data_IF_082689172986
#
_entry.id   IF_082689172986
#
_cell.length_a   1.000
_cell.length_b   1.000
_cell.length_c   1.000
_cell.angle_alpha   90.00
_cell.angle_beta   90.00
_cell.angle_gamma   90.00
#
_symmetry.space_group_name_H-M   'P 1'
#
loop_
_entity.id
_entity.type
_entity.pdbx_description
1 polymer ?
#
# COMPACT_ATOMS: atom_id res chain seq x y z
N UNK A 1 -3.06 19.67 -14.68
CA UNK A 1 -2.28 18.56 -14.97
C UNK A 1 -1.21 18.54 -13.86
N UNK A 2 -1.65 16.77 -13.53
CA UNK A 2 -1.05 16.39 -12.45
C UNK A 2 0.34 15.90 -13.08
N UNK A 3 1.22 16.63 -12.85
CA UNK A 3 2.26 16.02 -13.31
C UNK A 3 3.06 14.84 -12.22
N UNK A 4 3.13 13.62 -12.40
CA UNK A 4 4.03 12.51 -11.76
C UNK A 4 5.32 12.39 -11.78
N UNK A 5 5.98 13.06 -11.11
CA UNK A 5 7.13 13.24 -10.78
C UNK A 5 7.95 11.73 -11.35
N UNK A 6 8.42 11.77 -12.19
CA UNK A 6 9.35 10.56 -13.32
C UNK A 6 10.59 9.91 -12.92
N UNK A 7 10.52 10.10 -11.46
CA UNK A 7 12.07 9.65 -10.60
C UNK A 7 12.52 8.42 -9.95
N UNK A 8 11.24 8.09 -9.36
CA UNK A 8 11.41 6.55 -8.13
C UNK A 8 10.41 5.56 -9.15
N UNK A 9 10.54 4.79 -10.18
CA UNK A 9 9.62 3.99 -10.67
C UNK A 9 9.25 2.83 -10.32
N UNK A 10 10.75 1.83 -9.65
CA UNK A 10 9.99 0.67 -8.92
C UNK A 10 9.40 1.24 -7.19
N UNK A 11 9.55 1.90 -6.54
CA UNK A 11 9.17 2.04 -4.86
C UNK A 11 7.79 2.29 -5.19
N UNK A 12 7.39 3.26 -6.19
CA UNK A 12 6.24 3.46 -6.74
C UNK A 12 5.21 2.10 -7.11
N UNK A 13 5.70 1.50 -7.66
CA UNK A 13 5.35 0.20 -8.20
C UNK A 13 4.83 -0.80 -6.82
N UNK A 14 5.95 -0.70 -6.31
CA UNK A 14 6.10 -2.04 -4.84
C UNK A 14 4.72 -1.64 -3.98
N UNK A 15 4.68 -0.41 -3.96
CA UNK A 15 3.72 0.57 -3.23
C UNK A 15 2.14 0.49 -3.43
N UNK A 16 2.16 0.43 -4.69
CA UNK A 16 1.11 0.00 -5.67
C UNK A 16 0.51 -1.31 -5.68
N UNK A 17 1.58 -2.08 -5.70
CA UNK A 17 1.30 -3.69 -5.48
C UNK A 17 0.94 -4.04 -3.94
N UNK A 18 1.47 -3.68 -2.68
CA UNK A 18 1.30 -3.84 -1.37
C UNK A 18 -0.17 -3.38 -1.25
N UNK A 19 -0.62 -1.89 -1.47
CA UNK A 19 -1.80 -1.49 -2.31
C UNK A 19 -2.74 -2.47 -2.12
N UNK A 20 -2.37 -3.15 -3.23
CA UNK A 20 -3.52 -4.11 -4.13
C UNK A 20 -3.24 -5.64 -3.64
N UNK A 21 -2.07 -5.86 -3.05
CA UNK A 21 -2.57 -6.90 -2.41
C UNK A 21 -3.35 -6.46 -0.92
N UNK A 22 -3.12 -5.90 -0.25
CA UNK A 22 -3.75 -5.50 0.99
C UNK A 22 -5.50 -5.63 0.43
N UNK A 23 -5.72 -4.87 -0.44
CA UNK A 23 -7.19 -4.76 -0.95
C UNK A 23 -8.33 -5.65 -1.36
N UNK A 24 -7.02 -6.35 -1.82
CA UNK A 24 -7.37 -7.91 -2.43
C UNK A 24 -8.16 -9.17 -1.34
N UNK A 25 -7.53 -8.36 0.17
CA UNK A 25 -7.14 -9.50 1.08
C UNK A 25 -8.78 -8.99 2.27
N UNK A 26 -8.87 -7.27 1.97
CA UNK A 26 -9.68 -6.62 2.54
C UNK A 26 -11.30 -7.23 1.86
N UNK A 27 -11.04 -7.60 0.68
CA UNK A 27 -12.24 -7.41 -0.12
C UNK A 27 -12.49 -8.77 -0.69
N UNK A 28 -11.93 -9.84 -0.13
CA UNK A 28 -12.22 -11.25 0.22
C UNK A 28 -13.72 -11.26 0.14
N UNK A 29 -14.25 -12.04 -1.35
CA UNK A 29 -15.73 -12.30 -1.18
C UNK A 29 -15.69 -12.95 -0.16
N UNK A 30 -15.70 -14.16 0.17
CA UNK A 30 -15.80 -14.99 1.33
C UNK A 30 -15.55 -14.44 2.71
N UNK A 31 -16.50 -14.28 3.65
CA UNK A 31 -16.11 -13.42 4.64
C UNK A 31 -14.77 -14.47 5.36
N UNK A 32 -15.11 -15.34 5.27
CA UNK A 32 -13.99 -16.48 5.98
C UNK A 32 -12.80 -16.07 5.64
N UNK A 33 -12.39 -15.97 4.29
CA UNK A 33 -10.78 -15.67 3.71
C UNK A 33 -10.53 -13.94 3.98
N UNK A 34 -11.96 -13.22 4.56
CA UNK A 34 -11.17 -11.98 4.58
C UNK A 34 -10.32 -11.83 5.88
N UNK A 35 -9.42 -10.94 6.06
CA UNK A 35 -8.00 -10.27 6.88
C UNK A 35 -8.95 -9.48 7.70
N UNK A 36 -8.74 -10.18 8.85
CA UNK A 36 -9.01 -9.43 10.42
C UNK A 36 -8.40 -7.90 9.98
N UNK A 37 -9.30 -7.05 11.32
CA UNK A 37 -9.05 -5.14 11.19
C UNK A 37 -7.57 -5.37 11.87
N UNK A 38 -7.27 -6.49 12.85
CA UNK A 38 -5.34 -6.45 13.69
C UNK A 38 -4.74 -6.71 13.07
N UNK A 39 -4.98 -7.85 11.48
CA UNK A 39 -3.89 -8.26 10.85
C UNK A 39 -3.54 -7.24 9.12
N UNK A 40 -5.10 -6.61 9.11
CA UNK A 40 -4.81 -5.42 7.85
C UNK A 40 -4.10 -4.43 8.82
N UNK A 41 -3.89 -3.92 10.04
CA UNK A 41 -2.88 -2.77 10.68
C UNK A 41 -1.39 -3.44 10.83
N UNK A 42 -1.31 -4.50 10.31
CA UNK A 42 0.11 -5.68 10.43
C UNK A 42 0.43 -5.41 8.57
N UNK A 43 -0.02 -5.10 8.32
CA UNK A 43 0.08 -5.19 6.85
C UNK A 43 1.32 -4.04 5.94
N UNK A 44 2.10 -4.88 5.13
CA UNK A 44 3.40 -3.69 4.89
C UNK A 44 3.11 -2.66 4.52
N UNK A 45 1.75 -2.84 3.37
CA UNK A 45 1.25 -0.86 2.99
C UNK A 45 1.21 -0.27 4.24
N UNK A 46 0.67 -0.85 5.41
CA UNK A 46 0.81 0.56 6.21
C UNK A 46 2.37 0.76 7.05
N UNK A 47 3.68 0.20 6.44
CA UNK A 47 4.71 0.60 6.85
C UNK A 47 5.28 1.66 5.95
N UNK A 48 4.57 1.87 4.85
CA UNK A 48 4.98 3.30 3.88
C UNK A 48 5.24 4.64 5.22
N UNK A 49 5.90 5.34 4.87
CA UNK A 49 6.32 6.49 5.68
C UNK A 49 5.91 7.26 3.96
N UNK A 50 4.86 8.45 3.73
CA UNK A 50 4.41 9.47 2.80
C UNK A 50 4.15 10.72 3.24
N UNK A 51 4.84 11.34 2.75
CA UNK A 51 4.64 13.28 2.54
C UNK A 51 3.19 13.73 2.48
N UNK A 52 2.70 14.86 2.84
CA UNK A 52 1.73 15.68 2.39
C UNK A 52 1.16 15.86 1.06
N UNK A 53 2.03 15.19 -0.32
CA UNK A 53 1.86 15.61 -1.81
C UNK A 53 1.65 13.93 -1.68
N UNK A 54 1.61 12.85 -0.91
CA UNK A 54 1.45 11.27 -1.27
C UNK A 54 2.91 10.81 -1.93
N UNK A 55 3.94 11.53 -1.71
CA UNK A 55 5.12 10.55 -2.27
C UNK A 55 5.54 10.21 -1.38
N UNK A 56 6.19 8.60 -1.44
CA UNK A 56 6.77 7.67 -0.99
C UNK A 56 8.18 8.43 -0.43
N UNK A 57 8.66 8.40 0.91
CA UNK A 57 9.96 8.89 1.80
C UNK A 57 10.39 7.44 2.19
N UNK A 58 9.53 6.45 2.46
CA UNK A 58 11.02 5.54 3.35
C UNK A 58 9.78 4.16 3.18
N UNK A 59 10.17 3.21 3.87
CA UNK A 59 9.37 2.12 3.35
C UNK A 59 10.31 1.42 5.28
N UNK A 60 9.82 0.84 6.13
CA UNK A 60 10.23 0.47 7.48
C UNK A 60 10.23 -1.05 7.07
N UNK A 61 10.88 -1.77 6.80
CA UNK A 61 10.58 -3.49 6.52
C UNK A 61 11.05 -4.06 7.57
#
# INVERSE_FOLDING_TARGET
DYVVPVSSAPENLAFAEDFADLLSRLFAYDPADRISAADALEHVYFKYEVDEAGQVLNVDK
#
